data_IF_688222357183
#
_entry.id   IF_688222357183
#
_cell.length_a   1.000
_cell.length_b   1.000
_cell.length_c   1.000
_cell.angle_alpha   90.00
_cell.angle_beta   90.00
_cell.angle_gamma   90.00
#
_symmetry.space_group_name_H-M   'P 1'
#
loop_
_entity.id
_entity.type
_entity.pdbx_description
1 polymer ?
#
# COMPACT_ATOMS: atom_id res chain seq x y z
N UNK A 1 -6.69 -12.56 -12.54
CA UNK A 1 -5.79 -12.50 -12.05
C UNK A 1 -4.82 -11.57 -12.29
N UNK A 2 -4.68 -10.16 -12.12
CA UNK A 2 -3.86 -9.06 -13.02
C UNK A 2 -4.03 -8.32 -11.83
N UNK A 3 -4.14 -7.83 -10.78
CA UNK A 3 -4.12 -6.97 -9.64
C UNK A 3 -3.14 -7.12 -8.83
N UNK A 4 -2.64 -8.52 -8.42
CA UNK A 4 -1.65 -8.66 -7.43
C UNK A 4 -0.37 -8.58 -7.74
N UNK A 5 0.90 -8.02 -8.87
CA UNK A 5 1.72 -7.28 -8.87
C UNK A 5 1.34 -5.92 -8.63
N UNK A 6 0.47 -5.20 -8.68
CA UNK A 6 -0.19 -3.82 -8.45
C UNK A 6 -0.25 -3.51 -7.11
N UNK A 7 -0.57 -4.44 -6.04
CA UNK A 7 -0.95 -4.70 -4.72
C UNK A 7 0.02 -4.85 -4.50
N UNK A 8 0.92 -5.86 -4.67
CA UNK A 8 2.92 -6.07 -4.21
C UNK A 8 3.60 -4.37 -4.21
N UNK A 9 3.59 -4.04 -5.22
CA UNK A 9 4.56 -2.90 -5.95
C UNK A 9 4.01 -1.47 -5.20
N UNK A 10 2.32 -1.35 -4.68
CA UNK A 10 1.80 -0.63 -3.52
C UNK A 10 2.51 -0.51 -2.03
N UNK A 11 2.14 -2.19 -1.60
CA UNK A 11 2.54 -2.29 -0.47
C UNK A 11 4.12 -2.25 -0.22
N UNK A 12 5.19 -2.46 -0.71
CA UNK A 12 6.69 -2.31 -1.16
C UNK A 12 6.47 -0.69 -1.05
N UNK A 13 6.07 0.05 -1.98
CA UNK A 13 5.97 1.63 -1.35
C UNK A 13 6.09 2.05 -0.15
N UNK A 14 4.52 1.49 0.39
CA UNK A 14 4.28 1.42 2.21
C UNK A 14 5.38 1.18 3.08
N UNK A 15 6.10 0.32 3.05
CA UNK A 15 7.08 -0.60 3.32
C UNK A 15 8.34 0.94 3.33
N UNK A 16 8.43 1.29 2.02
CA UNK A 16 9.41 1.83 2.03
C UNK A 16 9.13 3.56 2.54
N UNK A 17 7.86 3.80 2.75
CA UNK A 17 7.45 4.72 3.77
C UNK A 17 7.94 4.47 5.09
N UNK A 18 7.44 3.96 5.58
CA UNK A 18 7.36 3.14 6.93
C UNK A 18 9.18 3.33 7.53
N UNK A 19 9.83 3.06 6.72
CA UNK A 19 11.18 2.64 7.10
C UNK A 19 12.09 4.02 6.85
N UNK A 20 11.28 5.04 5.98
CA UNK A 20 11.78 6.66 5.96
C UNK A 20 11.51 7.11 7.02
N UNK A 21 9.63 6.76 7.70
CA UNK A 21 9.36 7.63 8.85
C UNK A 21 9.96 7.12 10.14
N UNK A 22 10.52 5.81 9.76
CA UNK A 22 11.11 5.80 11.31
C UNK A 22 12.66 5.56 11.28
N UNK A 23 13.24 5.88 10.78
CA UNK A 23 14.54 6.89 10.35
C UNK A 23 15.10 7.93 11.25
N UNK A 24 13.51 8.76 11.11
CA UNK A 24 13.10 10.01 11.74
C UNK A 24 14.29 11.08 10.96
N UNK A 25 14.79 10.77 9.51
CA UNK A 25 15.48 11.23 8.51
C UNK A 25 14.18 12.50 7.67
N UNK A 26 13.13 12.22 8.27
CA UNK A 26 12.00 13.76 7.77
C UNK A 26 11.76 14.43 8.43
N UNK A 27 11.67 15.76 8.11
CA UNK A 27 11.54 16.86 8.92
C UNK A 27 9.35 16.78 8.92
N UNK A 28 9.01 17.66 9.78
CA UNK A 28 7.19 17.40 9.93
C UNK A 28 6.80 17.30 8.92
N UNK A 29 6.73 18.27 8.00
CA UNK A 29 6.29 18.44 6.66
C UNK A 29 6.91 17.30 5.54
N UNK A 30 7.69 17.02 5.78
CA UNK A 30 8.20 15.40 4.73
C UNK A 30 7.57 14.07 5.31
N UNK A 31 7.37 14.29 6.93
CA UNK A 31 6.85 12.64 7.09
C UNK A 31 4.90 13.10 7.11
N UNK A 32 4.64 14.29 6.98
CA UNK A 32 3.06 14.46 6.68
C UNK A 32 2.89 13.63 5.53
N UNK A 33 3.83 14.35 4.12
CA UNK A 33 3.30 14.13 2.92
C UNK A 33 3.33 12.34 2.63
N UNK A 34 4.58 12.32 3.37
CA UNK A 34 4.90 10.50 3.46
C UNK A 34 3.21 9.51 4.07
N UNK A 35 3.24 10.34 5.14
CA UNK A 35 2.17 9.70 5.63
C UNK A 35 0.91 9.85 5.13
N UNK A 36 0.48 10.90 4.21
CA UNK A 36 -0.64 11.05 2.94
C UNK A 36 -0.40 10.05 2.11
N UNK A 37 1.06 10.17 1.52
CA UNK A 37 1.05 9.06 0.39
C UNK A 37 0.55 7.68 0.81
N UNK A 38 1.73 7.53 1.77
CA UNK A 38 1.37 5.93 2.70
C UNK A 38 -0.34 5.56 2.65
N UNK A 39 -1.27 7.03 3.51
CA UNK A 39 -3.06 6.19 3.39
C UNK A 39 -3.51 5.71 2.22
N UNK A 40 -2.87 7.05 0.53
CA UNK A 40 -3.55 7.03 -0.12
C UNK A 40 -3.05 5.67 -0.84
N UNK A 41 -2.47 5.23 -0.34
CA UNK A 41 -1.61 3.33 -1.23
C UNK A 41 -2.48 2.45 -0.59
N UNK A 42 -2.71 2.84 0.54
CA UNK A 42 -2.98 1.65 1.40
C UNK A 42 -4.82 1.81 1.15
N UNK A 43 -5.75 2.89 0.85
CA UNK A 43 -6.67 3.01 0.25
C UNK A 43 -7.04 2.92 -1.08
N UNK A 44 -6.12 2.62 -1.85
CA UNK A 44 -6.13 2.16 -3.38
C UNK A 44 -5.67 0.56 -3.23
N UNK A 45 -5.09 -0.12 -1.98
CA UNK A 45 -5.29 -1.37 -1.98
C UNK A 45 -6.22 -1.93 -1.57
N UNK A 46 -6.79 -1.52 -0.64
CA UNK A 46 -8.29 -1.47 -0.16
C UNK A 46 -9.34 -1.86 -1.18
N UNK A 47 -9.42 -0.59 -2.20
CA UNK A 47 -10.58 -0.49 -3.06
C UNK A 47 -10.15 -1.83 -4.11
N UNK A 48 -9.13 -1.76 -4.31
CA UNK A 48 -8.49 -3.22 -5.37
C UNK A 48 -9.43 -4.45 -4.99
N UNK A 49 -8.61 -4.90 -3.35
CA UNK A 49 -9.67 -5.74 -2.46
C UNK A 49 -10.75 -5.76 -2.81
N UNK A 50 -11.38 -4.32 -2.33
CA UNK A 50 -12.79 -4.93 -2.42
C UNK A 50 -14.04 -4.40 -3.11
N UNK A 51 -13.55 -4.09 -4.63
CA UNK A 51 -13.22 -4.67 -6.33
C UNK A 51 -13.04 -6.29 -6.31
N UNK A 52 -12.45 -6.96 -5.77
CA UNK A 52 -12.65 -8.21 -5.33
C UNK A 52 -13.39 -8.62 -4.42
N UNK A 53 -14.66 -8.95 -4.22
CA UNK A 53 -15.77 -10.18 -4.25
C UNK A 53 -14.63 -11.17 -4.40
N UNK A 54 -13.76 -11.52 -3.87
CA UNK A 54 -12.68 -12.74 -4.40
C UNK A 54 -13.78 -14.26 -4.48
N UNK A 55 -13.95 -14.62 -5.81
CA UNK A 55 -14.68 -16.14 -6.25
C UNK A 55 -13.12 -17.26 -5.57
N UNK A 56 -13.61 -17.55 -4.52
CA UNK A 56 -12.96 -18.67 -3.64
C UNK A 56 -13.33 -19.69 -4.85
N UNK A 57 -11.75 -20.21 -5.61
CA UNK A 57 -11.84 -21.04 -6.36
C UNK A 57 -11.03 -22.56 -5.59
N UNK A 58 -11.19 -23.39 -5.38
CA UNK A 58 -10.95 -24.69 -5.04
C UNK A 58 -9.85 -25.13 -6.32
N UNK A 59 -8.60 -25.26 -6.14
CA UNK A 59 -8.13 -25.90 -7.09
C UNK A 59 -7.76 -27.52 -7.02
N UNK A 60 -8.24 -27.97 -8.09
CA UNK A 60 -8.55 -29.50 -8.45
C UNK A 60 -7.07 -30.22 -8.62
#
# INVERSE_FOLDING_TARGET
MAKDPDIHDRLSRVEEIIEQLDTDECNLDEGTALNEEGQQLLDEVRSLLDDGSGDIVEIE
#
